data_IF_557066636281
#
_entry.id   IF_557066636281
#
_cell.length_a   1.000
_cell.length_b   1.000
_cell.length_c   1.000
_cell.angle_alpha   90.00
_cell.angle_beta   90.00
_cell.angle_gamma   90.00
#
_symmetry.space_group_name_H-M   'P 1'
#
loop_
_entity.id
_entity.type
_entity.pdbx_description
1 polymer ?
#
# COMPACT_ATOMS: atom_id res chain seq x y z
N UNK A 1 -14.68 18.23 -7.85
CA UNK A 1 -14.48 17.12 -7.71
C UNK A 1 -14.43 16.62 -6.42
N UNK A 2 -14.48 15.11 -6.27
CA UNK A 2 -14.15 14.93 -4.74
C UNK A 2 -12.90 13.54 -5.26
N UNK A 3 -11.49 13.79 -4.35
CA UNK A 3 -10.56 13.23 -3.89
C UNK A 3 -10.27 12.61 -3.00
N UNK A 4 -9.75 11.40 -2.35
CA UNK A 4 -9.28 10.77 -1.74
C UNK A 4 -7.41 10.52 -1.81
N UNK A 5 -6.77 11.04 -1.07
CA UNK A 5 -5.67 10.23 -1.34
C UNK A 5 -4.76 9.35 -0.13
N UNK A 6 -4.71 8.70 -0.42
CA UNK A 6 -4.42 6.88 0.56
C UNK A 6 -2.87 7.31 0.56
N UNK A 7 -2.77 7.57 1.80
CA UNK A 7 -0.69 7.59 1.81
C UNK A 7 -0.93 6.79 3.31
N UNK A 8 0.72 6.44 3.11
CA UNK A 8 1.15 5.26 4.36
C UNK A 8 2.11 5.99 5.52
N UNK A 9 2.72 5.27 6.54
CA UNK A 9 4.17 5.51 7.36
C UNK A 9 4.88 4.82 6.45
N UNK A 10 5.02 3.86 5.83
CA UNK A 10 5.65 2.72 5.90
C UNK A 10 5.49 2.10 4.46
N UNK A 11 6.42 0.82 4.20
CA UNK A 11 6.30 0.26 3.25
C UNK A 11 5.12 -0.82 3.80
N UNK A 12 4.87 -1.73 2.46
CA UNK A 12 3.63 -3.16 3.01
C UNK A 12 2.96 -2.82 4.26
N UNK A 13 2.03 -1.23 4.14
CA UNK A 13 1.15 -0.88 5.22
C UNK A 13 -0.47 -1.69 4.94
N UNK A 14 -0.51 -2.43 4.08
CA UNK A 14 -1.78 -3.03 3.40
C UNK A 14 -2.65 -1.43 2.94
N UNK A 15 -1.89 -0.11 2.09
CA UNK A 15 -2.62 0.85 1.39
C UNK A 15 -3.45 0.14 1.04
N UNK A 16 -3.36 -0.70 -0.78
CA UNK A 16 -3.90 -1.34 -1.47
C UNK A 16 -5.07 -1.93 -0.78
N UNK A 17 -4.68 -2.59 0.12
CA UNK A 17 -5.99 -3.31 0.77
C UNK A 17 -7.18 -2.67 1.04
N UNK A 18 -6.79 -1.31 1.60
CA UNK A 18 -7.43 -0.03 2.28
C UNK A 18 -8.25 0.64 1.15
N UNK A 19 -7.67 0.46 -0.04
CA UNK A 19 -7.81 1.15 -1.11
C UNK A 19 -8.99 0.21 -2.08
N UNK A 20 -8.66 -0.81 -1.98
CA UNK A 20 -9.80 -1.36 -2.63
C UNK A 20 -11.25 -1.38 -1.53
N UNK A 21 -10.99 -1.98 -0.46
CA UNK A 21 -12.23 -1.86 0.73
C UNK A 21 -13.14 -0.26 0.38
N UNK A 22 -12.49 0.43 0.45
CA UNK A 22 -13.04 2.13 0.06
C UNK A 22 -13.62 1.83 -0.82
N UNK A 23 -12.82 1.42 -2.18
CA UNK A 23 -13.74 1.98 -3.62
C UNK A 23 -14.57 0.43 -3.46
N UNK A 24 -15.40 -0.44 -2.80
CA UNK A 24 -15.71 -0.88 -2.85
C UNK A 24 -16.93 -0.61 -2.06
N UNK A 25 -16.54 -0.18 -1.20
CA UNK A 25 -17.85 0.89 -0.20
C UNK A 25 -18.57 1.97 -0.82
N UNK A 26 -17.31 2.78 -1.73
CA UNK A 26 -17.77 4.18 -2.45
C UNK A 26 -18.63 3.89 -3.74
N UNK A 27 -18.81 2.24 -4.35
CA UNK A 27 -19.36 2.14 -5.80
C UNK A 27 -20.30 1.52 -5.09
N UNK A 28 -21.15 1.14 -3.76
CA UNK A 28 -22.00 1.08 -3.50
C UNK A 28 -22.86 2.08 -3.12
N UNK A 29 -22.89 3.69 -3.91
CA UNK A 29 -23.03 4.51 -3.60
C UNK A 29 -22.83 5.76 -4.67
N UNK A 30 -21.72 5.52 -5.63
CA UNK A 30 -21.21 6.14 -6.71
C UNK A 30 -21.04 5.20 -7.95
N UNK A 31 -21.63 5.65 -8.51
CA UNK A 31 -20.91 4.40 -10.14
C UNK A 31 -20.31 4.72 -10.80
N UNK A 32 -19.75 6.29 -10.85
CA UNK A 32 -18.19 6.60 -11.41
C UNK A 32 -17.24 6.70 -10.49
N UNK A 33 -15.98 5.84 -10.89
CA UNK A 33 -15.04 5.83 -9.70
C UNK A 33 -13.56 6.07 -10.28
N UNK A 34 -13.02 6.75 -10.08
CA UNK A 34 -11.62 6.74 -11.03
C UNK A 34 -10.44 6.60 -9.80
N UNK A 35 -9.79 5.54 -10.39
CA UNK A 35 -8.47 5.35 -9.30
C UNK A 35 -6.68 5.90 -10.61
N UNK A 36 -5.85 6.30 -9.83
CA UNK A 36 -4.55 6.20 -9.74
C UNK A 36 -3.84 6.12 -8.71
N UNK A 37 -2.74 5.43 -9.13
CA UNK A 37 -1.33 5.79 -8.73
C UNK A 37 -0.22 6.25 -9.20
N UNK A 38 -0.11 7.55 -8.73
CA UNK A 38 0.98 8.21 -9.31
C UNK A 38 1.85 7.51 -9.33
N UNK A 39 2.63 7.19 -8.63
CA UNK A 39 4.24 6.51 -8.50
C UNK A 39 3.79 5.12 -7.83
N UNK A 40 4.22 4.43 -9.15
CA UNK A 40 4.29 2.72 -8.83
C UNK A 40 5.53 1.89 -9.41
N UNK A 41 5.26 0.79 -9.14
CA UNK A 41 6.24 -0.91 -9.56
C UNK A 41 6.57 -0.82 -11.20
N UNK A 42 5.75 -0.10 -11.64
CA UNK A 42 5.90 -0.82 -13.10
C UNK A 42 7.52 -0.66 -13.46
N UNK A 43 7.82 -2.14 -13.71
CA UNK A 43 9.08 -2.56 -14.38
C UNK A 43 9.27 -3.52 -15.74
N UNK A 44 10.07 -2.88 -16.09
CA UNK A 44 10.55 -3.62 -17.59
C UNK A 44 9.75 -3.91 -18.46
N UNK A 45 8.40 -2.78 -18.74
CA UNK A 45 7.32 -2.81 -19.94
C UNK A 45 6.46 -3.71 -19.06
N UNK A 46 6.15 -4.26 -17.58
CA UNK A 46 5.46 -5.20 -16.81
C UNK A 46 4.64 -3.78 -15.92
N UNK A 47 3.35 -3.94 -16.20
CA UNK A 47 2.03 -2.59 -15.03
C UNK A 47 2.75 -3.55 -13.49
N UNK A 48 2.53 -2.23 -13.01
CA UNK A 48 2.20 -2.39 -10.93
C UNK A 48 1.29 -3.37 -11.27
N UNK A 49 1.65 -4.63 -10.37
CA UNK A 49 0.36 -5.39 -9.86
C UNK A 49 -0.19 -4.74 -9.12
N UNK A 50 -0.47 -3.98 -8.47
CA UNK A 50 -1.81 -2.93 -7.17
C UNK A 50 -2.40 -2.62 -8.71
N UNK A 51 -1.93 -1.91 -9.69
CA UNK A 51 -2.76 -1.45 -10.55
C UNK A 51 -3.34 -2.44 -11.43
N UNK A 52 -2.82 -3.50 -11.66
CA UNK A 52 -3.48 -4.26 -13.15
C UNK A 52 -4.63 -5.24 -11.83
N UNK A 53 -4.62 -5.12 -10.42
CA UNK A 53 -5.47 -6.02 -9.44
C UNK A 53 -6.89 -4.75 -9.61
N UNK A 54 -6.74 -3.90 -9.29
CA UNK A 54 -7.55 -2.68 -8.94
C UNK A 54 -8.39 -2.95 -10.43
N UNK A 55 -7.60 -2.42 -11.49
CA UNK A 55 -8.11 -2.33 -12.86
C UNK A 55 -8.90 -3.69 -13.12
N UNK A 56 -8.89 -5.00 -13.00
CA UNK A 56 -9.37 -5.76 -12.71
C UNK A 56 -10.67 -6.01 -12.28
N UNK A 57 -10.69 -5.86 -10.81
CA UNK A 57 -11.80 -5.46 -9.67
C UNK A 57 -12.94 -4.50 -10.01
N UNK A 58 -12.73 -3.27 -10.55
CA UNK A 58 -13.48 -2.47 -10.50
C UNK A 58 -13.57 -2.11 -12.20
N UNK A 59 -13.15 -2.66 -13.13
CA UNK A 59 -13.25 -3.32 -14.91
C UNK A 59 -12.90 -1.35 -14.92
N UNK A 60 -11.61 -0.91 -14.58
CA UNK A 60 -11.18 0.38 -14.87
C UNK A 60 -11.13 0.50 -16.33
N UNK A 61 -11.88 1.47 -17.18
CA UNK A 61 -11.04 1.13 -18.67
C UNK A 61 -9.87 2.40 -19.25
N UNK A 62 -9.76 2.89 -18.24
CA UNK A 62 -7.70 3.78 -18.36
C UNK A 62 -6.96 2.90 -18.99
N UNK A 63 -6.16 2.69 -19.65
CA UNK A 63 -4.45 2.69 -19.72
C UNK A 63 -3.74 2.37 -18.43
N UNK A 64 -3.68 1.25 -18.12
CA UNK A 64 -2.21 1.44 -17.06
C UNK A 64 -1.73 2.26 -17.13
N UNK A 65 -0.91 3.27 -18.10
CA UNK A 65 0.16 4.06 -17.94
C UNK A 65 -0.28 5.04 -17.81
N UNK A 66 -1.68 5.71 -17.69
CA UNK A 66 -2.50 6.70 -17.41
C UNK A 66 -3.06 6.46 -15.77
N UNK A 67 -3.14 5.45 -15.17
CA UNK A 67 -3.41 5.06 -13.81
C UNK A 67 -2.25 5.04 -13.08
N UNK A 68 -0.79 4.86 -13.69
CA UNK A 68 0.68 4.86 -12.87
C UNK A 68 1.55 5.55 -13.79
N UNK A 69 1.45 6.60 -13.93
CA UNK A 69 2.18 7.64 -15.05
C UNK A 69 3.39 7.46 -14.70
N UNK A 70 3.75 7.09 -13.49
CA UNK A 70 5.46 7.99 -13.20
C UNK A 70 5.89 6.03 -12.68
N UNK A 71 6.95 5.37 -13.28
CA UNK A 71 7.66 4.34 -12.02
C UNK A 71 8.15 5.02 -11.41
N UNK A 72 8.72 4.14 -10.16
CA UNK A 72 9.41 4.61 -8.75
C UNK A 72 10.64 4.93 -9.53
N UNK A 73 11.57 4.25 -10.39
CA UNK A 73 12.54 4.33 -10.90
C UNK A 73 12.99 5.93 -11.88
N UNK A 74 12.02 5.96 -12.72
CA UNK A 74 11.35 7.36 -13.33
C UNK A 74 11.15 8.67 -12.20
N UNK A 75 10.52 8.37 -11.18
CA UNK A 75 10.51 9.47 -10.52
C UNK A 75 11.65 9.36 -9.33
N UNK A 76 12.70 8.42 -9.29
CA UNK A 76 13.80 9.06 -8.49
C UNK A 76 15.16 9.75 -9.81
N UNK A 77 14.87 9.30 -10.83
CA UNK A 77 15.78 10.13 -11.86
C UNK A 77 15.04 11.64 -12.08
N UNK A 78 13.96 11.62 -12.43
CA UNK A 78 12.96 13.14 -12.61
C UNK A 78 13.24 13.98 -11.04
N UNK A 79 13.29 13.71 -9.91
CA UNK A 79 13.85 14.02 -8.92
C UNK A 79 15.24 15.00 -8.54
N UNK A 80 16.04 13.81 -9.63
CA UNK A 80 17.83 13.85 -9.41
C UNK A 80 18.21 15.36 -10.21
N UNK A 81 17.01 15.62 -10.87
CA UNK A 81 17.10 16.66 -11.86
C UNK A 81 16.50 18.25 -11.33
N UNK A 82 17.71 19.39 -11.63
CA UNK A 82 17.13 20.85 -11.58
C UNK A 82 15.74 20.87 -12.12
N UNK A 83 14.47 20.99 -11.20
CA UNK A 83 13.41 21.67 -11.48
C UNK A 83 12.26 19.77 -11.72
N UNK A 84 12.83 19.23 -10.84
CA UNK A 84 11.93 17.61 -11.39
C UNK A 84 11.32 17.43 -10.39
N UNK A 85 10.69 18.12 -9.24
CA UNK A 85 9.68 18.44 -8.72
C UNK A 85 8.42 18.76 -9.65
N UNK A 86 8.05 19.99 -10.17
CA UNK A 86 7.66 20.58 -10.83
C UNK A 86 6.97 19.18 -12.45
N UNK A 87 8.10 19.14 -12.92
CA UNK A 87 7.87 17.87 -13.54
C UNK A 87 6.84 16.47 -13.52
N UNK A 88 7.66 15.99 -12.33
CA UNK A 88 6.72 14.90 -11.78
C UNK A 88 5.29 14.75 -11.52
N UNK A 89 5.15 16.40 -10.70
CA UNK A 89 3.92 16.87 -10.24
C UNK A 89 3.02 17.22 -11.55
N UNK A 90 3.81 18.02 -12.75
CA UNK A 90 3.12 18.18 -13.82
C UNK A 90 2.62 16.88 -14.46
N UNK A 91 3.33 15.90 -14.35
CA UNK A 91 3.24 14.68 -15.09
C UNK A 91 1.79 13.70 -14.74
N UNK A 92 1.74 13.92 -13.41
CA UNK A 92 0.79 12.95 -12.02
C UNK A 92 -0.31 13.78 -12.27
N UNK A 93 -0.17 15.28 -12.42
CA UNK A 93 -1.88 16.33 -12.87
C UNK A 93 -2.19 16.22 -13.78
N UNK A 94 -1.43 15.73 -15.03
CA UNK A 94 -2.31 15.39 -16.06
C UNK A 94 -2.92 14.20 -16.28
N UNK A 95 -2.13 13.15 -15.72
CA UNK A 95 -2.63 11.58 -15.93
C UNK A 95 -3.88 11.53 -15.19
N UNK A 96 -4.03 12.05 -13.91
CA UNK A 96 -5.04 12.75 -12.47
C UNK A 96 -6.36 13.23 -13.38
N UNK A 97 -5.44 13.83 -14.39
CA UNK A 97 -7.01 15.18 -15.04
C UNK A 97 -7.78 14.18 -16.03
N UNK A 98 -6.67 13.23 -16.49
CA UNK A 98 -7.44 12.12 -17.71
C UNK A 98 -8.35 11.34 -16.91
N UNK A 99 -7.79 11.00 -15.63
CA UNK A 99 -8.57 10.07 -15.08
C UNK A 99 -9.97 10.60 -14.20
N UNK A 100 -9.67 12.06 -14.09
CA UNK A 100 -11.06 12.55 -13.63
C UNK A 100 -12.41 12.58 -14.40
N UNK A 101 -11.77 13.01 -15.91
CA UNK A 101 -12.77 13.49 -16.19
C UNK A 101 -14.04 12.35 -16.41
N UNK A 102 -14.26 11.33 -16.20
CA UNK A 102 -15.50 10.25 -16.03
C UNK A 102 -15.55 10.02 -14.82
N UNK A 103 -14.80 10.72 -13.70
CA UNK A 103 -14.80 10.38 -12.36
C UNK A 103 -15.89 10.91 -11.50
N UNK A 104 -16.96 10.68 -10.91
CA UNK A 104 -17.21 11.43 -9.60
C UNK A 104 -16.76 11.74 -8.09
N UNK A 105 -15.90 10.67 -7.78
CA UNK A 105 -14.62 10.13 -7.40
C UNK A 105 -13.69 9.54 -7.67
N UNK A 106 -12.40 10.50 -7.35
CA UNK A 106 -11.07 9.51 -7.55
C UNK A 106 -10.05 9.35 -6.47
N UNK A 107 -9.93 7.96 -6.34
CA UNK A 107 -9.16 7.32 -5.44
C UNK A 107 -7.19 7.46 -5.60
N UNK A 108 -6.44 8.19 -5.18
CA UNK A 108 -5.03 8.37 -5.33
C UNK A 108 -4.72 6.93 -4.27
N UNK A 109 -3.62 6.58 -4.79
CA UNK A 109 -3.52 5.56 -4.16
C UNK A 109 -1.55 5.95 -3.85
N UNK A 110 -0.86 6.59 -2.79
CA UNK A 110 0.10 7.35 -2.74
C UNK A 110 1.06 6.12 -3.32
N UNK A 111 2.40 6.64 -2.55
CA UNK A 111 3.53 5.98 -3.17
C UNK A 111 4.08 4.83 -2.13
N UNK A 112 4.65 3.80 -2.83
CA UNK A 112 4.64 2.29 -1.79
C UNK A 112 6.30 2.31 -0.86
N UNK A 113 6.61 3.39 -0.96
CA UNK A 113 7.62 3.71 0.49
C UNK A 113 8.91 2.51 -0.09
N UNK A 114 9.71 3.04 -0.95
CA UNK A 114 10.39 2.08 -0.73
C UNK A 114 12.05 2.31 -0.65
N UNK A 115 12.63 1.86 0.69
CA UNK A 115 14.29 2.08 0.64
C UNK A 115 14.03 2.84 1.72
N UNK A 116 15.47 4.15 1.85
CA UNK A 116 16.56 4.70 2.91
C UNK A 116 15.95 6.09 2.64
N UNK A 117 14.74 6.49 1.67
CA UNK A 117 14.61 7.90 1.53
C UNK A 117 12.74 8.39 2.07
N UNK A 118 12.16 7.07 3.29
CA UNK A 118 11.09 7.19 3.21
C UNK A 118 10.69 8.36 3.77
N UNK A 119 11.39 9.07 4.25
CA UNK A 119 11.25 11.20 4.98
C UNK A 119 10.72 11.70 3.37
N UNK A 120 11.54 11.94 2.43
CA UNK A 120 11.16 12.03 1.30
C UNK A 120 9.82 11.76 0.16
N UNK A 121 9.50 10.45 0.33
CA UNK A 121 8.20 10.02 -0.36
C UNK A 121 7.18 10.17 0.47
N UNK A 122 7.21 10.91 2.17
CA UNK A 122 6.19 11.61 2.59
C UNK A 122 5.98 12.83 2.30
N UNK A 123 7.24 13.66 2.21
CA UNK A 123 7.51 14.96 1.54
C UNK A 123 6.52 14.55 0.15
N UNK A 124 6.55 13.91 -0.95
CA UNK A 124 6.24 13.71 -1.86
C UNK A 124 4.82 13.57 -2.17
N UNK A 125 4.02 12.73 -1.46
CA UNK A 125 2.95 12.31 -1.15
C UNK A 125 2.15 13.27 -1.17
N UNK A 126 2.69 14.67 0.45
CA UNK A 126 1.83 15.33 0.72
C UNK A 126 1.66 16.57 -0.77
N UNK A 127 3.23 16.50 -1.51
CA UNK A 127 3.07 17.68 -2.11
C UNK A 127 2.07 17.21 -3.36
N UNK A 128 1.83 16.19 -3.73
CA UNK A 128 1.44 15.70 -4.76
C UNK A 128 -0.61 15.61 -4.52
N UNK A 129 -0.53 15.18 -2.74
CA UNK A 129 -2.20 15.50 -2.30
C UNK A 129 -2.44 16.83 -2.47
N UNK A 130 -1.63 17.85 -2.14
CA UNK A 130 -1.70 19.41 -2.13
C UNK A 130 -2.12 19.51 -3.70
N UNK A 131 -1.57 19.60 -4.71
CA UNK A 131 -1.13 19.70 -6.12
C UNK A 131 -2.99 19.05 -6.80
N UNK A 132 -2.79 17.85 -6.23
CA UNK A 132 -4.27 17.51 -6.70
C UNK A 132 -5.80 17.97 -5.62
N UNK A 133 -5.56 18.80 -5.22
CA UNK A 133 -6.25 19.00 -3.76
C UNK A 133 -7.51 18.32 -3.13
N UNK A 134 -6.25 17.43 -2.92
CA UNK A 134 -6.61 15.62 -2.36
C UNK A 134 -6.48 15.50 -0.95
N UNK A 135 -7.27 15.59 -0.06
CA UNK A 135 -7.80 15.43 1.59
C UNK A 135 -6.62 13.94 2.12
N UNK A 136 -6.15 13.68 2.67
CA UNK A 136 -4.84 12.82 2.91
C UNK A 136 -5.56 11.64 4.20
N UNK A 137 -5.81 10.23 3.68
CA UNK A 137 -6.52 8.88 4.47
C UNK A 137 -5.08 9.07 4.96
N UNK A 138 -4.60 8.73 5.98
CA UNK A 138 -3.23 7.67 6.35
C UNK A 138 -3.69 6.06 6.68
N UNK A 139 -2.40 5.08 6.47
CA UNK A 139 -2.45 4.08 6.53
C UNK A 139 -1.11 3.62 6.98
N UNK A 140 -1.74 3.11 8.57
CA UNK A 140 -0.77 2.71 9.36
C UNK A 140 -0.46 1.26 9.43
N UNK A 141 0.65 0.51 9.73
CA UNK A 141 0.94 -0.83 10.37
C UNK A 141 1.07 -1.05 11.47
N UNK A 142 0.46 -1.62 12.01
CA UNK A 142 0.59 -2.09 13.44
C UNK A 142 0.97 -3.52 13.72
N UNK A 143 1.56 -3.98 12.20
CA UNK A 143 1.98 -5.43 12.64
C UNK A 143 3.58 -5.38 13.39
N UNK A 144 3.87 -6.23 14.32
CA UNK A 144 4.86 -6.43 15.45
C UNK A 144 5.23 -5.05 16.49
N UNK A 145 3.67 -4.36 16.50
CA UNK A 145 4.18 -3.04 17.40
C UNK A 145 3.05 -2.61 18.24
N UNK A 146 3.49 -1.83 19.04
CA UNK A 146 3.03 -1.57 20.55
C UNK A 146 1.93 0.03 20.07
N UNK A 147 1.25 0.21 20.82
CA UNK A 147 -0.05 1.14 20.33
C UNK A 147 0.72 2.51 20.32
N UNK A 148 1.69 2.71 21.27
CA UNK A 148 2.87 3.60 21.62
C UNK A 148 3.34 4.55 19.98
N UNK A 149 4.21 3.10 19.79
CA UNK A 149 5.08 2.74 18.33
C UNK A 149 3.84 3.32 17.16
N UNK A 150 3.09 3.37 16.88
CA UNK A 150 2.15 3.35 15.75
C UNK A 150 1.80 4.64 16.20
N UNK A 151 1.24 4.81 17.37
CA UNK A 151 0.72 6.73 17.38
C UNK A 151 1.80 8.13 17.51
N UNK A 152 3.46 6.87 17.75
CA UNK A 152 4.18 8.23 17.78
C UNK A 152 4.75 8.46 15.97
N UNK A 153 4.20 7.23 15.49
CA UNK A 153 4.58 7.18 13.29
C UNK A 153 3.54 8.14 13.04
N UNK A 154 2.61 8.00 13.76
CA UNK A 154 0.72 8.35 12.76
C UNK A 154 1.63 10.02 13.00
N UNK A 155 1.83 10.26 13.75
CA UNK A 155 1.55 11.68 14.57
C UNK A 155 3.10 12.55 14.31
N UNK A 156 4.20 12.04 13.86
CA UNK A 156 5.41 12.58 13.13
C UNK A 156 5.16 12.75 11.59
N UNK A 157 4.06 11.50 10.95
CA UNK A 157 3.90 12.14 9.03
C UNK A 157 2.31 12.92 9.51
N UNK A 158 1.39 12.70 10.07
CA UNK A 158 0.81 14.14 10.24
C UNK A 158 1.49 15.50 10.54
N UNK A 159 2.98 15.80 11.53
CA UNK A 159 2.98 16.99 11.53
C UNK A 159 3.66 17.09 10.03
N UNK A 160 4.58 16.46 9.28
CA UNK A 160 4.54 16.62 7.63
C UNK A 160 3.44 16.88 6.78
N UNK A 161 2.02 16.46 7.30
CA UNK A 161 1.10 16.44 6.35
C UNK A 161 0.47 17.81 6.26
N UNK A 162 0.43 18.39 7.64
CA UNK A 162 0.04 19.32 8.02
C UNK A 162 0.98 20.70 7.75
N UNK A 163 2.05 20.21 8.02
CA UNK A 163 3.12 21.30 7.37
C UNK A 163 2.95 21.93 5.81
N UNK A 164 2.56 20.69 4.86
CA UNK A 164 2.14 21.65 3.91
C UNK A 164 1.33 22.31 3.33
N UNK A 165 0.05 21.79 4.47
CA UNK A 165 -0.90 22.17 4.33
C UNK A 165 -2.41 21.50 3.68
N UNK A 166 -2.17 20.00 3.69
CA UNK A 166 -2.66 19.01 3.46
C UNK A 166 -4.40 18.68 4.54
N UNK A 167 -4.89 18.75 3.55
CA UNK A 167 -6.44 18.39 4.50
C UNK A 167 -5.96 16.78 5.43
N UNK A 168 -5.61 16.63 7.02
CA UNK A 168 -5.51 15.49 7.18
C UNK A 168 -7.13 14.77 7.88
N UNK A 169 -7.61 13.54 7.20
CA UNK A 169 -9.36 13.31 7.46
C UNK A 169 -9.04 12.32 8.69
N UNK A 170 -7.49 11.44 8.91
CA UNK A 170 -7.50 10.57 9.76
C UNK A 170 -7.06 9.09 9.53
N UNK A 171 -6.77 8.12 10.10
CA UNK A 171 -5.78 7.28 9.93
C UNK A 171 -7.00 5.95 10.43
N UNK A 172 -6.30 4.61 9.31
CA UNK A 172 -6.63 3.43 9.75
C UNK A 172 -5.17 2.30 10.07
N UNK A 173 -5.36 1.94 10.88
CA UNK A 173 -4.20 1.10 11.22
C UNK A 173 -4.69 -0.11 10.52
N UNK A 174 -3.70 -1.32 10.01
CA UNK A 174 -4.07 -2.25 9.71
C UNK A 174 -3.10 -3.19 10.11
N UNK A 175 -3.09 -4.82 10.37
CA UNK A 175 -1.98 -5.90 10.21
C UNK A 175 -1.91 -5.55 11.29
N UNK A 176 -2.83 -5.42 12.73
CA UNK A 176 -2.86 -5.70 14.13
C UNK A 176 -2.83 -7.59 13.93
N UNK A 177 -2.01 -7.85 15.02
CA UNK A 177 -2.09 -9.34 15.48
C UNK A 177 -4.21 -9.39 15.93
N UNK A 178 -4.48 -10.63 15.65
CA UNK A 178 -6.27 -10.88 15.90
C UNK A 178 -6.10 -10.69 17.51
N UNK A 179 -5.04 -11.56 18.21
CA UNK A 179 -5.37 -11.41 19.72
C UNK A 179 -4.78 -10.42 20.37
N UNK A 180 -4.60 -9.40 19.78
CA UNK A 180 -4.12 -7.88 20.24
C UNK A 180 -5.10 -6.85 19.19
N UNK A 181 -5.75 -7.40 18.59
CA UNK A 181 -7.08 -6.48 18.10
C UNK A 181 -8.01 -5.39 19.01
N UNK A 182 -8.50 -6.08 19.88
CA UNK A 182 -9.64 -5.19 20.78
C UNK A 182 -8.72 -4.03 21.64
N UNK A 183 -7.23 -4.81 22.22
CA UNK A 183 -6.39 -4.16 23.10
C UNK A 183 -6.31 -2.96 22.47
N UNK A 184 -5.70 -3.00 21.14
CA UNK A 184 -4.64 -2.17 20.51
C UNK A 184 -5.50 -1.05 20.58
N UNK A 185 -6.87 -1.52 19.48
CA UNK A 185 -8.21 -0.54 19.16
C UNK A 185 -8.20 0.72 20.46
N UNK A 186 -8.80 0.03 21.36
CA UNK A 186 -8.65 0.90 22.71
C UNK A 186 -8.10 1.78 23.00
N UNK A 187 -6.81 1.42 23.18
CA UNK A 187 -5.68 1.97 23.38
C UNK A 187 -5.32 3.06 22.37
N UNK A 188 -5.60 3.25 20.76
CA UNK A 188 -5.22 3.97 20.13
C UNK A 188 -6.42 4.53 19.94
N UNK A 189 -7.65 4.41 19.90
CA UNK A 189 -8.50 5.45 20.01
C UNK A 189 -8.77 6.07 21.21
N UNK A 190 -8.14 5.71 22.21
CA UNK A 190 -7.44 7.08 23.60
C UNK A 190 -6.70 7.82 23.47
N UNK A 191 -5.73 7.07 22.46
CA UNK A 191 -4.24 7.89 22.39
C UNK A 191 -4.41 9.06 21.12
N UNK A 192 -4.98 8.50 19.87
CA UNK A 192 -5.65 9.43 19.15
C UNK A 192 -6.27 10.37 19.01
N UNK A 193 -7.37 10.78 20.48
CA UNK A 193 -8.29 11.54 20.53
C UNK A 193 -7.74 12.33 21.02
N UNK A 194 -6.36 12.33 22.19
CA UNK A 194 -5.96 13.50 22.71
C UNK A 194 -5.06 14.03 22.26
N UNK A 195 -4.69 13.95 20.78
CA UNK A 195 -4.02 14.39 19.69
C UNK A 195 -4.81 14.88 18.24
N UNK A 196 -6.11 14.71 18.54
CA UNK A 196 -6.87 15.27 17.86
C UNK A 196 -7.39 14.43 15.92
N UNK A 197 -6.64 13.44 16.00
CA UNK A 197 -6.43 12.33 15.38
C UNK A 197 -7.60 11.74 15.27
N UNK A 198 -8.34 11.58 13.87
CA UNK A 198 -9.58 10.40 13.98
C UNK A 198 -8.87 8.99 13.61
N UNK A 199 -9.29 8.32 14.36
CA UNK A 199 -8.98 6.89 13.98
C UNK A 199 -10.35 6.56 13.40
N UNK A 200 -10.44 6.24 11.90
CA UNK A 200 -11.23 5.82 11.37
C UNK A 200 -11.53 4.08 10.96
N UNK A 201 -10.55 3.31 11.34
CA UNK A 201 -10.68 1.92 11.54
C UNK A 201 -9.22 1.45 12.06
N UNK A 202 -9.16 0.26 12.39
CA UNK A 202 -8.45 -0.77 12.70
C UNK A 202 -8.67 -2.28 12.04
N UNK A 203 -8.04 -2.60 11.38
CA UNK A 203 -8.30 -3.61 10.47
C UNK A 203 -6.85 -4.48 10.81
N UNK A 204 -7.69 -6.26 11.44
CA UNK A 204 -6.39 -7.27 11.65
C UNK A 204 -5.96 -7.62 10.68
N UNK A 205 -4.51 -8.61 10.80
CA UNK A 205 -3.43 -8.65 10.07
C UNK A 205 -4.66 -10.67 9.72
N UNK A 206 -4.40 -10.69 8.52
CA UNK A 206 -4.75 -12.13 8.11
C UNK A 206 -3.75 -12.45 7.11
N UNK A 207 -2.75 -13.75 7.98
CA UNK A 207 -2.27 -14.25 7.19
C UNK A 207 -2.34 -14.62 5.86
N UNK A 208 -2.87 -15.28 5.24
CA UNK A 208 -3.38 -15.74 3.94
C UNK A 208 -3.27 -14.68 3.01
N UNK A 209 -3.53 -13.51 3.50
CA UNK A 209 -2.97 -12.35 2.53
C UNK A 209 -1.59 -11.65 2.40
N UNK A 210 -0.79 -12.01 3.39
CA UNK A 210 0.16 -11.98 3.43
C UNK A 210 1.57 -13.33 2.80
N UNK A 211 0.62 -13.89 3.08
CA UNK A 211 1.90 -15.38 2.13
C UNK A 211 1.64 -15.19 0.90
N UNK A 212 2.79 -15.56 0.63
CA UNK A 212 3.15 -15.50 -1.27
C UNK A 212 2.76 -16.70 -1.57
N UNK A 213 2.63 -16.70 -2.77
CA UNK A 213 2.22 -18.28 -3.72
C UNK A 213 3.59 -18.65 -4.13
N UNK A 214 3.84 -20.11 -4.20
CA UNK A 214 5.02 -20.72 -4.26
C UNK A 214 5.69 -20.54 -5.95
N UNK A 215 4.34 -20.07 -6.54
CA UNK A 215 4.75 -19.36 -7.89
C UNK A 215 5.84 -18.22 -8.17
N UNK A 216 5.46 -17.25 -6.93
CA UNK A 216 6.23 -15.87 -6.18
C UNK A 216 7.43 -15.89 -6.20
N UNK A 217 7.38 -16.60 -5.24
CA UNK A 217 8.97 -17.33 -4.45
C UNK A 217 9.52 -17.99 -5.52
N UNK A 218 9.38 -18.93 -6.52
CA UNK A 218 10.46 -19.41 -7.36
C UNK A 218 10.53 -18.54 -8.24
N UNK A 219 9.73 -17.77 -9.24
CA UNK A 219 10.11 -16.54 -10.04
C UNK A 219 10.95 -15.77 -8.89
N UNK A 220 11.01 -14.84 -8.42
CA UNK A 220 12.03 -14.03 -7.41
C UNK A 220 12.96 -14.34 -7.65
N UNK A 221 13.48 -15.70 -7.02
CA UNK A 221 14.57 -16.54 -6.68
C UNK A 221 15.71 -17.06 -7.73
N UNK A 222 14.50 -17.30 -8.58
CA UNK A 222 15.16 -17.41 -10.12
C UNK A 222 15.26 -19.49 -10.11
N UNK A 223 14.20 -20.23 -8.89
CA UNK A 223 14.38 -21.06 -9.03
C UNK A 223 13.68 -22.24 -9.81
N UNK A 224 14.65 -23.27 -10.34
CA UNK A 224 13.88 -24.64 -11.35
C UNK A 224 13.25 -25.53 -10.59
N UNK A 225 11.90 -25.48 -10.99
CA UNK A 225 10.80 -26.32 -10.22
C UNK A 225 11.25 -27.79 -11.10
N UNK A 226 11.39 -28.94 -10.21
CA UNK A 226 11.80 -29.95 -10.18
C UNK A 226 10.53 -31.08 -9.94
N UNK A 227 9.71 -30.82 -9.41
CA UNK A 227 8.18 -31.28 -8.99
C UNK A 227 7.29 -30.61 -8.70
N UNK A 228 6.14 -31.13 -9.06
CA UNK A 228 4.42 -30.33 -8.38
C UNK A 228 4.43 -29.12 -9.12
N UNK A 229 4.66 -29.02 -10.31
CA UNK A 229 4.47 -28.02 -11.29
C UNK A 229 2.51 -27.59 -11.00
N UNK A 230 1.48 -28.36 -11.16
CA UNK A 230 0.21 -28.05 -10.61
C UNK A 230 0.20 -27.35 -8.75
N UNK A 231 1.37 -27.71 -8.10
CA UNK A 231 1.07 -27.02 -7.22
C UNK A 231 1.52 -25.52 -6.62
N UNK A 232 1.79 -25.22 -7.60
CA UNK A 232 2.56 -23.56 -7.45
C UNK A 232 1.81 -22.48 -7.25
N UNK A 233 0.31 -22.61 -7.21
CA UNK A 233 -0.40 -21.87 -6.61
C UNK A 233 -0.63 -21.88 -5.42
N UNK A 234 0.10 -23.05 -4.63
CA UNK A 234 -0.20 -23.37 -3.48
C UNK A 234 0.49 -22.17 -2.32
N UNK A 235 -0.39 -21.39 -0.75
CA UNK A 235 0.24 -20.49 -0.40
C UNK A 235 1.05 -21.03 0.70
N UNK A 236 2.28 -20.69 0.62
CA UNK A 236 3.84 -20.34 2.22
C UNK A 236 3.11 -19.31 2.98
N UNK A 237 2.61 -20.20 4.06
CA UNK A 237 2.03 -19.58 5.37
C UNK A 237 3.32 -19.88 6.32
N UNK A 238 4.49 -20.30 6.15
CA UNK A 238 5.37 -20.17 6.91
C UNK A 238 6.82 -20.94 6.58
N UNK A 239 8.01 -20.21 6.98
CA UNK A 239 9.67 -20.70 6.22
C UNK A 239 10.13 -21.13 7.23
N UNK A 240 10.76 -22.08 7.71
CA UNK A 240 11.51 -22.50 8.02
C UNK A 240 12.87 -23.30 7.03
N UNK A 241 13.93 -22.75 7.91
CA UNK A 241 15.42 -23.02 7.29
C UNK A 241 15.63 -24.85 8.39
N UNK A 242 15.77 -25.65 7.24
CA UNK A 242 16.28 -26.87 7.74
C UNK A 242 17.83 -26.99 7.88
N UNK A 243 18.42 -26.62 8.98
CA UNK A 243 19.87 -27.38 9.18
C UNK A 243 20.15 -28.42 9.73
N UNK A 244 19.03 -29.24 9.62
CA UNK A 244 19.25 -30.95 10.31
C UNK A 244 18.86 -31.97 9.61
N UNK A 245 18.75 -33.56 9.64
CA UNK A 245 18.71 -33.95 8.42
C UNK A 245 17.42 -34.10 8.19
N UNK A 246 16.95 -35.34 6.75
CA UNK A 246 15.83 -34.89 6.83
C UNK A 246 14.81 -35.76 7.99
N UNK A 247 14.92 -36.29 8.71
CA UNK A 247 14.41 -37.73 9.54
C UNK A 247 13.73 -36.52 10.79
N UNK A 248 14.80 -35.68 11.18
CA UNK A 248 14.48 -34.90 11.83
C UNK A 248 13.67 -33.29 11.38
N UNK A 249 13.81 -33.07 10.15
CA UNK A 249 13.02 -32.48 9.73
C UNK A 249 11.41 -32.63 9.43
N UNK A 250 11.36 -33.89 8.84
CA UNK A 250 9.96 -34.48 8.75
C UNK A 250 8.70 -34.51 9.82
N UNK A 251 8.99 -34.61 10.55
CA UNK A 251 7.60 -34.68 11.90
C UNK A 251 7.69 -33.09 12.05
N UNK A 252 8.31 -32.08 11.63
CA UNK A 252 8.15 -30.52 12.00
C UNK A 252 7.51 -29.99 10.44
N UNK A 253 7.16 -30.91 9.64
CA UNK A 253 6.32 -30.42 8.62
C UNK A 253 4.66 -30.12 8.72
N UNK A 254 4.80 -28.59 8.67
CA UNK A 254 3.09 -28.24 8.64
C UNK A 254 2.71 -27.54 7.06
N UNK A 255 1.48 -27.79 6.90
CA UNK A 255 0.39 -27.31 5.98
C UNK A 255 1.22 -25.88 5.51
N UNK A 256 1.26 -25.59 4.59
CA UNK A 256 1.80 -24.25 3.60
C UNK A 256 3.27 -23.89 4.16
N UNK A 257 4.14 -24.68 4.68
CA UNK A 257 5.69 -24.73 5.07
C UNK A 257 6.04 -24.98 4.00
N UNK A 258 7.23 -23.95 3.62
CA UNK A 258 8.33 -23.71 2.83
C UNK A 258 9.86 -23.87 3.87
N UNK A 259 9.96 -25.23 3.19
CA UNK A 259 11.32 -25.79 3.83
C UNK A 259 12.87 -25.35 2.90
N UNK A 260 13.70 -24.86 3.39
CA UNK A 260 14.97 -24.04 2.90
C UNK A 260 15.82 -24.80 3.33
#
# INVERSE_FOLDING_TARGET
>A
MKSLYIASTEPRSGKSVVAIGLMKLIQQRIDKIGYIKPIGNADGGQPDADVELIRLLFKLEHDPKIINPVSIDDARNILAASGGEDELLTKVLHAYNQVAVDADVVVIEGTDYAGALSALELDINAELSKTLDAPVLMVASGENRTSKEIVSQVFAAKETIDEKGCDFIGVIVTRIAPSDHERISTDLETEFKKDGIDLLGVIPGEKLLSSPRMSEIARKVGAKVMFGHDNLSNLVSSVRVAAMTIGNALPRLEDGMLLI
#
